data_IF_659370053426
#
_entry.id   IF_659370053426
#
_cell.length_a   1.000
_cell.length_b   1.000
_cell.length_c   1.000
_cell.angle_alpha   90.00
_cell.angle_beta   90.00
_cell.angle_gamma   90.00
#
_symmetry.space_group_name_H-M   'P 1'
#
loop_
_entity.id
_entity.type
_entity.pdbx_description
1 polymer ?
#
# COMPACT_ATOMS: atom_id res chain seq x y z
N UNK A 1 1.77 -16.28 2.40
CA UNK A 1 0.68 -15.57 0.80
C UNK A 1 0.84 -14.16 1.86
N UNK A 2 0.76 -13.12 0.69
CA UNK A 2 1.47 -11.90 0.87
C UNK A 2 0.43 -11.44 0.01
N UNK A 3 -0.25 -10.15 0.38
CA UNK A 3 -1.38 -8.91 -0.43
C UNK A 3 -0.54 -7.88 -0.36
N UNK A 4 -1.09 -7.33 -1.92
CA UNK A 4 -0.76 -5.58 -2.10
C UNK A 4 -2.27 -5.68 -3.03
N UNK A 5 -2.24 -4.55 -2.92
CA UNK A 5 -4.05 -3.69 -3.46
C UNK A 5 -2.98 -2.65 -4.62
N UNK A 6 -3.34 -2.68 -5.41
CA UNK A 6 -2.94 -1.85 -6.59
C UNK A 6 -4.10 -0.73 -7.39
N UNK A 7 -3.85 0.22 -8.00
CA UNK A 7 -4.88 0.89 -8.84
C UNK A 7 -3.55 0.43 -10.15
N UNK A 8 -4.15 0.12 -10.67
CA UNK A 8 -3.23 -0.31 -12.34
C UNK A 8 -3.27 0.74 -13.10
N UNK A 9 -4.44 1.39 -13.29
CA UNK A 9 -4.30 2.79 -14.11
C UNK A 9 -2.96 4.06 -13.64
N UNK A 10 -2.98 4.05 -12.27
CA UNK A 10 -1.87 4.92 -11.55
C UNK A 10 -0.38 4.37 -11.74
N UNK A 11 -0.16 2.61 -11.64
CA UNK A 11 0.68 2.23 -11.78
C UNK A 11 1.67 2.21 -10.11
N UNK A 12 0.32 2.30 -8.78
CA UNK A 12 0.89 2.28 -8.14
C UNK A 12 -0.10 1.43 -6.67
N UNK A 13 0.62 1.45 -5.83
CA UNK A 13 -0.63 0.74 -3.90
C UNK A 13 -1.14 1.87 -4.20
N UNK A 14 -2.43 1.72 -3.11
CA UNK A 14 -3.64 2.29 -2.68
C UNK A 14 -3.09 3.22 -2.01
N UNK A 15 -2.09 3.11 -0.95
CA UNK A 15 -1.67 4.54 -0.36
C UNK A 15 -1.51 5.54 -1.43
N UNK A 16 -0.47 5.47 -2.11
CA UNK A 16 0.51 6.27 -3.40
C UNK A 16 -0.50 6.93 -4.13
N UNK A 17 -1.82 6.14 -4.41
CA UNK A 17 -2.93 6.73 -5.38
C UNK A 17 -3.94 7.52 -4.77
N UNK A 18 -4.03 6.75 -3.35
CA UNK A 18 -5.26 8.03 -2.47
C UNK A 18 -4.27 9.23 -2.49
N UNK A 19 -3.02 9.20 -2.34
CA UNK A 19 -2.43 10.64 -1.92
C UNK A 19 -2.59 11.66 -3.36
N UNK A 20 -2.02 10.98 -4.33
CA UNK A 20 -1.98 11.45 -5.77
C UNK A 20 -3.43 11.77 -6.09
N UNK A 21 -4.59 11.11 -5.61
CA UNK A 21 -5.78 11.75 -6.40
C UNK A 21 -6.81 12.73 -5.50
N UNK A 22 -6.35 12.78 -4.54
CA UNK A 22 -6.56 13.93 -2.91
C UNK A 22 -5.90 14.99 -3.74
N UNK A 23 -6.71 16.38 -3.29
CA UNK A 23 -6.12 17.92 -3.76
C UNK A 23 -5.78 17.90 -2.13
N UNK A 24 -3.94 18.00 -1.80
CA UNK A 24 -3.91 18.15 -0.33
C UNK A 24 -3.72 19.47 0.14
N UNK A 25 -3.82 20.58 -0.95
CA UNK A 25 -4.27 21.69 -0.92
C UNK A 25 -5.58 22.09 -0.44
N UNK A 26 -6.67 21.58 -0.35
CA UNK A 26 -7.99 20.74 -0.04
C UNK A 26 -8.08 20.75 1.31
N UNK A 27 -8.69 21.25 2.46
CA UNK A 27 -8.43 20.75 3.79
C UNK A 27 -9.30 19.69 4.13
N UNK A 28 -10.33 19.80 3.40
CA UNK A 28 -11.09 18.61 3.53
C UNK A 28 -11.19 17.07 3.20
N UNK A 29 -10.14 17.16 2.47
CA UNK A 29 -9.63 16.19 1.12
C UNK A 29 -8.42 15.82 1.82
N UNK A 30 -7.47 16.77 2.61
CA UNK A 30 -6.30 16.47 3.53
C UNK A 30 -6.54 15.47 4.63
N UNK A 31 -8.14 16.43 5.10
CA UNK A 31 -8.66 15.72 6.39
C UNK A 31 -9.32 13.90 6.13
N UNK A 32 -10.14 14.16 5.10
CA UNK A 32 -9.80 12.81 4.65
C UNK A 32 -8.75 11.86 4.05
N UNK A 33 -7.59 12.16 3.85
CA UNK A 33 -6.57 11.48 3.83
C UNK A 33 -6.05 11.06 5.04
N UNK A 34 -6.05 12.12 6.16
CA UNK A 34 -5.43 11.68 7.51
C UNK A 34 -6.58 10.34 8.20
N UNK A 35 -7.93 10.79 7.98
CA UNK A 35 -8.58 9.69 8.61
C UNK A 35 -8.03 8.30 7.85
N UNK A 36 -7.82 8.21 6.79
CA UNK A 36 -7.82 6.93 5.65
C UNK A 36 -6.79 6.15 6.23
N UNK A 37 -5.63 6.78 7.13
CA UNK A 37 -4.41 6.27 6.80
C UNK A 37 -4.12 6.20 8.38
N UNK A 38 -4.75 7.11 9.04
CA UNK A 38 -4.49 7.23 10.49
C UNK A 38 -3.92 6.24 11.36
N UNK A 39 -5.29 5.18 11.32
CA UNK A 39 -5.46 3.35 11.59
C UNK A 39 -3.82 2.84 11.54
N UNK A 40 -3.09 3.20 9.91
CA UNK A 40 -2.13 2.41 9.36
C UNK A 40 -0.96 2.95 10.07
N UNK A 41 -0.91 4.27 10.55
CA UNK A 41 0.56 5.05 10.99
C UNK A 41 0.62 4.57 12.73
N UNK A 42 -0.28 4.39 13.36
CA UNK A 42 -0.42 3.55 14.79
C UNK A 42 0.02 2.31 14.54
N UNK A 43 -0.07 1.24 13.29
CA UNK A 43 0.27 0.42 13.58
C UNK A 43 1.43 -0.10 12.52
N UNK A 44 1.78 0.60 11.45
CA UNK A 44 2.64 0.65 10.22
C UNK A 44 3.95 1.33 11.22
N UNK A 45 4.60 0.96 11.04
CA UNK A 45 6.45 1.44 11.34
C UNK A 45 6.55 2.09 9.59
N UNK A 46 7.69 3.26 9.78
CA UNK A 46 8.26 3.64 8.86
C UNK A 46 9.62 2.57 8.66
N UNK A 47 9.95 2.48 7.99
CA UNK A 47 11.37 1.24 8.55
C UNK A 47 12.26 2.19 7.49
N UNK A 48 13.51 2.26 8.85
CA UNK A 48 14.54 2.49 8.44
C UNK A 48 15.30 2.33 6.89
N UNK A 49 14.86 2.47 6.19
CA UNK A 49 15.61 1.96 4.78
C UNK A 49 15.63 2.80 3.67
N UNK A 50 15.98 3.23 2.55
CA UNK A 50 15.71 3.93 1.29
C UNK A 50 14.56 3.04 0.64
N UNK A 51 13.14 4.00 0.51
CA UNK A 51 12.11 3.39 0.46
C UNK A 51 12.03 3.63 -1.27
N UNK A 52 12.81 4.09 -2.00
CA UNK A 52 13.03 3.84 -3.30
C UNK A 52 13.33 2.92 -4.43
N UNK A 53 12.05 2.43 -5.33
CA UNK A 53 12.07 1.12 -5.95
C UNK A 53 11.83 0.18 -5.05
N UNK A 54 11.15 0.53 -4.29
CA UNK A 54 9.77 -0.59 -2.84
C UNK A 54 9.12 -0.82 -3.56
N UNK A 55 8.23 -1.89 -2.89
CA UNK A 55 7.03 -2.26 -2.72
C UNK A 55 6.64 -2.70 -1.64
N UNK A 56 5.37 -2.45 -0.73
CA UNK A 56 5.01 -2.80 -0.10
C UNK A 56 3.71 -3.56 0.13
N UNK A 57 4.23 -4.83 0.85
CA UNK A 57 2.95 -5.70 0.78
C UNK A 57 2.68 -6.17 2.63
N UNK A 58 1.03 -6.48 2.37
CA UNK A 58 0.41 -7.00 3.54
C UNK A 58 0.99 -8.18 3.96
N UNK A 59 1.15 -8.92 5.21
CA UNK A 59 0.94 -10.25 5.76
C UNK A 59 -0.40 -10.48 6.00
N UNK A 60 -0.35 -11.76 5.98
CA UNK A 60 -1.66 -12.31 6.15
C UNK A 60 -2.82 -11.75 7.00
N UNK A 61 -1.61 -11.57 8.36
CA UNK A 61 -2.34 -11.05 9.68
C UNK A 61 -2.35 -9.54 9.32
N UNK A 62 -1.60 -8.68 8.78
CA UNK A 62 -1.78 -7.40 8.03
C UNK A 62 -3.24 -7.29 7.47
N UNK A 63 -3.01 -8.17 6.28
CA UNK A 63 -4.31 -7.96 5.48
C UNK A 63 -5.52 -8.31 6.82
N UNK A 64 -6.14 -8.88 7.58
CA UNK A 64 -6.65 -8.89 8.50
C UNK A 64 -6.91 -7.83 9.20
N UNK A 65 -5.88 -7.59 9.80
CA UNK A 65 -6.08 -6.06 10.75
C UNK A 65 -6.70 -5.73 10.24
N UNK A 66 -5.85 -4.50 8.93
CA UNK A 66 -6.26 -3.00 8.08
C UNK A 66 -7.61 -3.36 7.09
N UNK A 67 -8.05 -4.79 6.97
CA UNK A 67 -8.88 -4.74 6.52
C UNK A 67 -10.15 -4.01 5.90
N UNK A 68 -10.95 -3.45 6.87
CA UNK A 68 -11.93 -2.36 7.02
C UNK A 68 -11.25 -1.00 6.47
N UNK A 69 -10.19 -1.00 6.73
CA UNK A 69 -9.31 0.48 6.64
C UNK A 69 -9.00 0.57 5.04
N UNK A 70 -8.57 -0.94 4.32
CA UNK A 70 -8.16 -0.91 3.19
C UNK A 70 -9.36 -0.90 2.35
N UNK A 71 -10.48 -1.08 3.20
CA UNK A 71 -12.00 -1.17 2.30
C UNK A 71 -12.54 0.26 1.93
N UNK A 72 -12.47 0.73 3.13
CA UNK A 72 -12.73 2.45 2.78
C UNK A 72 -11.28 3.39 1.71
N UNK A 73 -10.98 2.71 1.90
CA UNK A 73 -10.08 3.18 1.03
C UNK A 73 -10.23 3.08 -0.60
N UNK A 74 -10.40 2.10 -0.84
CA UNK A 74 -11.12 0.79 -2.31
C UNK A 74 -12.20 1.74 -2.59
N UNK A 75 -13.13 1.79 -2.06
CA UNK A 75 -14.28 2.53 -2.08
C UNK A 75 -13.70 4.04 -2.26
N UNK A 76 -13.47 4.83 -1.68
CA UNK A 76 -12.98 6.56 -2.43
C UNK A 76 -12.37 6.10 -3.24
N UNK A 77 -11.44 5.35 -4.16
CA UNK A 77 -10.41 5.15 -4.71
C UNK A 77 -12.01 4.32 -6.50
N UNK A 78 -12.91 3.70 -5.71
CA UNK A 78 -13.60 3.23 -6.86
C UNK A 78 -14.57 4.75 -7.18
N UNK A 79 -15.13 5.06 -6.20
CA UNK A 79 -15.94 6.43 -6.21
C UNK A 79 -15.27 7.26 -7.13
N UNK A 80 -14.28 7.22 -7.76
CA UNK A 80 -13.29 8.44 -8.07
C UNK A 80 -13.26 7.70 -9.63
N UNK A 81 -13.82 6.58 -9.67
CA UNK A 81 -13.78 6.00 -10.82
C UNK A 81 -12.34 4.87 -11.12
N UNK A 82 -11.39 5.17 -10.12
CA UNK A 82 -10.45 3.63 -10.41
C UNK A 82 -10.59 2.51 -9.62
N UNK A 83 -10.06 1.23 -10.33
CA UNK A 83 -10.46 0.11 -10.57
C UNK A 83 -9.04 -0.26 -9.58
N UNK A 84 -9.43 -1.19 -8.75
CA UNK A 84 -8.44 -1.83 -7.32
C UNK A 84 -8.43 -3.05 -7.58
N UNK A 85 -6.97 -3.45 -7.82
CA UNK A 85 -6.47 -5.06 -8.40
C UNK A 85 -6.20 -5.50 -6.79
N UNK A 86 -6.17 -6.64 -5.89
CA UNK A 86 -5.83 -7.15 -5.19
C UNK A 86 -4.50 -8.81 -5.75
N UNK A 87 -3.54 -8.25 -5.29
CA UNK A 87 -2.80 -9.20 -5.91
C UNK A 87 -1.71 -10.17 -4.51
N UNK A 88 -1.76 -11.46 -4.81
CA UNK A 88 -2.08 -12.34 -3.68
C UNK A 88 -0.87 -12.90 -4.34
N UNK A 89 0.40 -13.22 -3.64
CA UNK A 89 1.96 -14.00 -4.04
C UNK A 89 2.59 -14.77 -2.94
N UNK A 90 3.48 -15.70 -3.09
CA UNK A 90 4.59 -15.59 -1.85
C UNK A 90 5.54 -15.19 -2.33
N UNK A 91 6.11 -14.20 -1.22
CA UNK A 91 7.80 -13.88 -1.33
C UNK A 91 8.68 -14.84 -1.15
N UNK A 92 10.13 -14.81 -1.60
CA UNK A 92 11.20 -15.16 -1.28
C UNK A 92 12.18 -14.41 -0.49
N UNK A 93 13.24 -14.63 0.60
CA UNK A 93 13.53 -13.97 2.01
C UNK A 93 14.44 -13.12 0.90
N UNK A 94 15.04 -13.38 0.13
CA UNK A 94 15.80 -12.36 -0.81
C UNK A 94 15.48 -11.44 -1.18
N UNK A 95 14.18 -11.49 -1.76
CA UNK A 95 13.41 -9.86 -1.89
C UNK A 95 13.14 -9.34 -0.70
N UNK A 96 13.35 -9.55 0.15
CA UNK A 96 12.71 -8.56 1.27
C UNK A 96 13.54 -8.00 1.74
N UNK A 97 13.13 -6.50 1.94
CA UNK A 97 14.19 -5.37 3.02
C UNK A 97 14.07 -5.20 4.06
N UNK A 98 12.77 -5.10 4.26
CA UNK A 98 11.76 -5.16 5.82
C UNK A 98 11.14 -6.43 5.65
N UNK A 99 10.64 -6.70 7.17
CA UNK A 99 9.72 -7.61 7.55
C UNK A 99 9.26 -7.03 8.67
N UNK A 100 7.64 -7.38 9.21
CA UNK A 100 7.15 -7.02 10.45
C UNK A 100 6.48 -7.88 10.61
N UNK A 101 5.48 -7.77 11.41
CA UNK A 101 4.06 -8.77 11.62
C UNK A 101 3.37 -8.43 10.90
N UNK A 102 3.06 -7.03 10.32
CA UNK A 102 1.80 -6.41 9.76
C UNK A 102 2.43 -6.32 7.90
N UNK A 103 3.44 -6.15 7.88
CA UNK A 103 3.83 -5.66 6.26
C UNK A 103 5.32 -6.48 5.77
N UNK A 104 5.54 -6.30 4.62
CA UNK A 104 6.76 -6.49 4.12
C UNK A 104 7.36 -5.07 2.78
N UNK A 105 8.34 -5.20 3.06
CA UNK A 105 9.07 -4.34 1.76
C UNK A 105 10.00 -4.92 1.00
N UNK A 106 9.65 -5.26 -0.08
CA UNK A 106 10.15 -5.60 -1.08
C UNK A 106 11.49 -4.54 -1.87
N UNK A 107 11.96 -5.57 -2.45
CA UNK A 107 12.72 -4.49 -3.90
C UNK A 107 12.14 -4.61 -5.09
N UNK A 108 11.81 -3.74 -5.98
CA UNK A 108 11.63 -3.68 -7.38
C UNK A 108 12.05 -4.28 -8.36
N UNK A 109 13.06 -3.90 -7.79
CA UNK A 109 14.61 -3.52 -8.92
C UNK A 109 14.64 -5.33 -9.30
N UNK A 110 14.19 -6.37 -7.66
CA UNK A 110 14.46 -7.78 -7.84
C UNK A 110 13.40 -8.29 -8.71
N UNK A 111 12.16 -7.80 -9.14
CA UNK A 111 11.09 -8.19 -9.72
C UNK A 111 11.35 -7.47 -11.13
N UNK A 112 11.83 -6.94 -11.56
CA UNK A 112 12.29 -6.47 -12.93
C UNK A 112 13.54 -7.14 -13.95
N UNK A 113 14.07 -7.60 -12.96
CA UNK A 113 15.36 -8.15 -13.69
C UNK A 113 14.73 -9.59 -15.00
N UNK A 114 14.72 -8.87 -15.84
CA UNK A 114 15.25 -10.49 -17.16
C UNK A 114 15.97 -9.78 -18.31
N UNK A 115 17.08 -10.23 -17.63
CA UNK A 115 18.14 -10.47 -18.80
C UNK A 115 17.56 -10.27 -20.01
#
# INVERSE_FOLDING_TARGET
>A
MFFRYEVPKLNQGIFGAIEDILDLNNEEELDLLFELVAYFEDYLKAPDINMEDTESWFTQKGNRKFKKSIKKIINVLKERNYSVSCIQKELHEDEILYKDEYQIIISRKSSTTSP
#
